data_IF_535617104940
#
_entry.id   IF_535617104940
#
_cell.length_a   1.000
_cell.length_b   1.000
_cell.length_c   1.000
_cell.angle_alpha   90.00
_cell.angle_beta   90.00
_cell.angle_gamma   90.00
#
_symmetry.space_group_name_H-M   'P 1'
#
loop_
_entity.id
_entity.type
_entity.pdbx_description
1 polymer ?
#
# COMPACT_ATOMS: atom_id res chain seq x y z
N UNK A 1 -11.80 -25.85 -7.50
CA UNK A 1 -10.38 -26.43 -6.92
C UNK A 1 -9.65 -25.42 -6.83
N UNK A 2 -10.14 -24.25 -6.29
CA UNK A 2 -9.28 -23.04 -5.75
C UNK A 2 -8.46 -22.87 -4.58
N UNK A 3 -8.73 -23.49 -3.43
CA UNK A 3 -8.42 -23.40 -2.14
C UNK A 3 -6.86 -24.23 -2.15
N UNK A 4 -6.67 -25.58 -2.69
CA UNK A 4 -5.45 -26.45 -2.94
C UNK A 4 -4.45 -25.64 -3.02
N UNK A 5 -4.03 -24.65 -4.16
CA UNK A 5 -3.00 -24.16 -4.57
C UNK A 5 -2.43 -22.70 -4.18
N UNK A 6 -3.48 -22.30 -2.95
CA UNK A 6 -2.98 -21.38 -2.26
C UNK A 6 -2.40 -21.48 -0.83
N UNK A 7 -2.50 -23.24 -0.17
CA UNK A 7 -1.40 -23.57 0.95
C UNK A 7 -0.78 -24.25 0.53
N UNK A 8 -0.12 -24.16 -0.72
CA UNK A 8 1.21 -25.38 -1.03
C UNK A 8 2.48 -24.09 -0.90
N UNK A 9 1.78 -22.69 -0.84
CA UNK A 9 3.77 -21.77 -0.98
C UNK A 9 4.47 -21.88 -0.11
N UNK A 10 3.53 -21.47 1.68
CA UNK A 10 4.70 -21.46 2.75
C UNK A 10 5.46 -22.75 2.97
N UNK A 11 4.99 -23.86 2.97
CA UNK A 11 5.80 -25.18 2.90
C UNK A 11 7.25 -25.00 1.83
N UNK A 12 7.12 -24.60 0.85
CA UNK A 12 8.42 -24.68 -0.14
C UNK A 12 9.25 -23.41 0.12
N UNK A 13 8.75 -22.46 0.73
CA UNK A 13 9.97 -21.46 0.69
C UNK A 13 11.02 -21.69 1.73
N UNK A 14 9.99 -22.81 3.07
CA UNK A 14 10.57 -23.42 4.16
C UNK A 14 11.95 -24.50 3.86
N UNK A 15 11.02 -25.77 2.85
CA UNK A 15 11.41 -26.65 2.15
C UNK A 15 12.90 -26.21 1.97
N UNK A 16 13.17 -24.99 1.29
CA UNK A 16 14.31 -24.53 0.14
C UNK A 16 15.33 -23.80 1.59
N UNK A 17 14.85 -23.11 2.37
CA UNK A 17 15.53 -23.19 3.55
C UNK A 17 16.15 -24.41 4.39
N UNK A 18 15.52 -25.35 4.42
CA UNK A 18 16.27 -26.92 4.67
C UNK A 18 17.18 -27.09 3.77
N UNK A 19 17.44 -27.22 2.69
CA UNK A 19 17.88 -27.88 1.31
C UNK A 19 19.17 -27.02 1.48
N UNK A 20 19.30 -25.61 1.47
CA UNK A 20 20.21 -25.01 1.90
C UNK A 20 20.55 -25.07 3.34
N UNK A 21 20.13 -25.39 4.36
CA UNK A 21 20.95 -25.43 5.34
C UNK A 21 21.86 -27.24 5.14
N UNK A 22 21.02 -27.91 4.67
CA UNK A 22 22.12 -29.12 4.46
C UNK A 22 23.11 -28.66 3.35
N UNK A 23 23.22 -27.99 2.43
CA UNK A 23 23.87 -27.88 1.26
C UNK A 23 25.30 -27.03 1.88
N UNK A 24 25.32 -25.89 3.10
CA UNK A 24 26.04 -25.48 3.67
C UNK A 24 27.00 -26.49 4.34
N UNK A 25 26.01 -27.65 4.68
CA UNK A 25 27.59 -28.74 5.51
C UNK A 25 28.55 -29.18 4.62
N UNK A 26 28.39 -29.14 3.45
CA UNK A 26 29.75 -29.39 2.22
C UNK A 26 30.86 -28.20 1.89
N UNK A 27 31.74 -28.44 2.41
CA UNK A 27 33.00 -27.33 2.80
C UNK A 27 33.77 -27.55 1.51
N UNK A 28 34.37 -26.56 1.34
CA UNK A 28 35.40 -26.43 0.56
C UNK A 28 36.26 -27.06 0.21
N UNK A 29 36.62 -27.94 -0.81
CA UNK A 29 37.14 -29.34 -1.23
C UNK A 29 36.71 -30.36 -1.20
N UNK A 30 35.56 -30.13 -0.70
CA UNK A 30 34.78 -31.79 -0.75
C UNK A 30 34.34 -31.94 -1.96
N UNK A 31 33.82 -33.29 -2.20
CA UNK A 31 33.15 -33.32 -3.01
C UNK A 31 31.42 -32.56 -3.99
N UNK A 32 31.03 -32.10 -4.73
CA UNK A 32 29.97 -31.19 -5.03
C UNK A 32 29.89 -29.84 -4.14
N UNK A 33 31.11 -29.70 -3.48
CA UNK A 33 31.01 -28.36 -3.51
C UNK A 33 30.27 -27.16 -3.87
N UNK A 34 30.84 -27.07 -5.49
CA UNK A 34 30.38 -26.01 -6.56
C UNK A 34 29.06 -26.75 -6.71
N UNK A 35 28.49 -27.18 -6.68
CA UNK A 35 27.33 -28.25 -6.91
C UNK A 35 26.15 -27.16 -5.86
N UNK A 36 26.14 -27.63 -4.71
CA UNK A 36 26.16 -27.18 -3.02
C UNK A 36 25.50 -25.60 -3.41
N UNK A 37 26.97 -25.05 -3.69
CA UNK A 37 26.87 -23.46 -3.95
C UNK A 37 26.19 -22.84 -4.74
N UNK A 38 25.30 -23.45 -5.60
CA UNK A 38 25.17 -23.17 -7.20
C UNK A 38 23.42 -23.27 -6.28
N UNK A 39 22.74 -24.72 -6.40
CA UNK A 39 21.82 -24.85 -5.57
C UNK A 39 21.01 -24.04 -4.43
N UNK A 40 22.27 -23.14 -2.87
CA UNK A 40 21.70 -22.35 -2.37
C UNK A 40 21.65 -21.20 -3.19
N UNK A 41 22.56 -20.70 -4.20
CA UNK A 41 22.02 -19.87 -5.07
C UNK A 41 20.53 -19.80 -5.47
N UNK A 42 20.56 -20.66 -6.68
CA UNK A 42 19.18 -21.09 -7.00
C UNK A 42 17.92 -21.07 -5.73
N UNK A 43 18.16 -21.65 -4.83
CA UNK A 43 17.24 -21.83 -3.70
C UNK A 43 16.77 -20.77 -3.21
N UNK A 44 18.01 -19.73 -3.09
CA UNK A 44 17.56 -18.49 -2.44
C UNK A 44 17.00 -17.77 -3.44
N UNK A 45 17.22 -17.63 -4.56
CA UNK A 45 16.46 -16.66 -5.51
C UNK A 45 15.15 -17.30 -6.00
N UNK A 46 14.75 -18.62 -5.61
CA UNK A 46 13.35 -18.90 -5.43
C UNK A 46 12.55 -18.82 -4.10
N UNK A 47 13.52 -18.37 -3.27
CA UNK A 47 12.60 -17.86 -1.67
C UNK A 47 12.03 -16.69 -2.02
N UNK A 48 13.12 -15.66 -2.30
CA UNK A 48 12.74 -14.55 -2.85
C UNK A 48 11.91 -14.29 -3.70
N UNK A 49 11.39 -14.86 -4.77
CA UNK A 49 10.25 -15.19 -6.08
C UNK A 49 9.33 -14.93 -5.37
N UNK A 50 9.19 -16.17 -4.69
CA UNK A 50 7.94 -16.52 -3.66
C UNK A 50 7.31 -15.21 -2.97
N UNK A 51 8.23 -14.75 -2.27
CA UNK A 51 8.04 -13.87 -1.47
C UNK A 51 7.28 -12.41 -2.58
N UNK A 52 8.31 -12.36 -3.79
CA UNK A 52 7.97 -11.15 -4.47
C UNK A 52 5.82 -11.35 -4.88
N UNK A 53 6.43 -12.64 -5.40
CA UNK A 53 4.98 -13.40 -5.67
C UNK A 53 3.75 -12.95 -4.80
N UNK A 54 3.90 -13.18 -3.79
CA UNK A 54 3.14 -12.98 -2.34
C UNK A 54 3.02 -11.15 -2.33
N UNK A 55 3.77 -10.31 -2.36
CA UNK A 55 3.61 -9.40 -1.92
C UNK A 55 2.37 -8.88 -3.51
N UNK A 56 3.21 -9.57 -4.55
CA UNK A 56 1.80 -8.86 -5.96
C UNK A 56 0.55 -9.60 -5.66
N UNK A 57 0.21 -10.49 -4.95
CA UNK A 57 -1.02 -11.10 -4.52
C UNK A 57 -1.59 -10.27 -3.53
N UNK A 58 -0.92 -8.76 -3.02
CA UNK A 58 -1.51 -8.17 -1.93
C UNK A 58 -1.35 -8.91 -0.25
N UNK A 59 -0.80 -10.01 -0.42
CA UNK A 59 0.03 -10.53 1.14
C UNK A 59 1.10 -10.35 1.30
N UNK A 60 1.33 -9.00 1.62
CA UNK A 60 2.72 -8.19 2.45
C UNK A 60 3.02 -9.02 3.52
N UNK A 61 2.23 -9.20 4.48
CA UNK A 61 2.71 -10.23 5.78
C UNK A 61 3.37 -11.96 5.38
N UNK A 62 2.69 -11.94 4.95
CA UNK A 62 3.01 -13.66 3.41
C UNK A 62 4.47 -13.38 3.27
N UNK A 63 4.44 -12.21 2.29
CA UNK A 63 5.52 -11.84 1.76
C UNK A 63 7.00 -11.59 2.26
N UNK A 64 6.75 -10.29 3.37
CA UNK A 64 7.60 -10.45 4.37
C UNK A 64 8.09 -11.78 5.42
N UNK A 65 7.28 -12.56 5.66
CA UNK A 65 7.99 -13.72 6.12
C UNK A 65 8.18 -14.72 5.29
N UNK A 66 8.44 -14.77 3.86
CA UNK A 66 9.28 -15.15 3.24
C UNK A 66 10.62 -15.10 3.21
N UNK A 67 10.73 -13.43 2.95
CA UNK A 67 11.82 -13.06 2.53
C UNK A 67 12.80 -12.96 3.65
N UNK A 68 12.35 -13.11 5.09
CA UNK A 68 12.99 -12.79 6.48
C UNK A 68 13.78 -14.20 6.82
N UNK A 69 12.93 -15.42 6.34
CA UNK A 69 13.70 -16.85 6.04
C UNK A 69 14.58 -16.96 5.00
N UNK A 70 15.40 -16.20 3.84
CA UNK A 70 16.52 -16.33 2.98
C UNK A 70 17.64 -16.26 3.74
N UNK A 71 18.51 -16.94 3.84
CA UNK A 71 19.85 -16.61 4.55
C UNK A 71 20.84 -16.07 3.92
N UNK A 72 21.96 -15.69 4.69
CA UNK A 72 22.86 -15.28 4.28
C UNK A 72 23.72 -15.50 2.93
N UNK A 73 23.99 -16.89 2.75
CA UNK A 73 24.76 -17.09 1.71
C UNK A 73 25.42 -16.38 0.33
N UNK A 74 24.04 -16.08 -0.01
CA UNK A 74 24.34 -14.49 -0.91
C UNK A 74 24.10 -13.51 -0.44
N UNK A 75 24.83 -12.74 -0.60
CA UNK A 75 24.99 -11.46 0.16
C UNK A 75 24.00 -10.59 -0.98
N UNK A 76 23.96 -10.97 -2.29
CA UNK A 76 23.16 -9.80 -2.93
C UNK A 76 21.81 -10.10 -2.97
N UNK A 77 21.41 -11.71 -3.06
CA UNK A 77 19.88 -11.88 -2.38
C UNK A 77 19.30 -11.81 -1.14
N UNK A 78 20.01 -11.76 -0.33
CA UNK A 78 19.79 -10.84 1.17
C UNK A 78 19.64 -9.91 0.97
N UNK A 79 20.52 -9.04 0.34
CA UNK A 79 20.17 -7.13 0.90
C UNK A 79 19.14 -6.79 -0.08
N UNK A 80 18.79 -7.90 -1.12
CA UNK A 80 17.61 -7.67 -2.21
C UNK A 80 16.08 -8.12 -1.59
N UNK A 81 16.37 -8.81 -0.37
CA UNK A 81 15.26 -9.51 0.61
C UNK A 81 15.38 -8.35 1.70
N UNK A 82 16.00 -8.28 2.08
CA UNK A 82 15.90 -6.99 3.22
C UNK A 82 15.75 -5.38 2.43
N UNK A 83 15.74 -5.15 1.56
CA UNK A 83 15.36 -4.26 0.92
C UNK A 83 13.40 -4.27 0.23
N UNK A 84 13.55 -5.40 0.24
CA UNK A 84 11.84 -5.63 -0.14
C UNK A 84 11.29 -5.73 0.94
N UNK A 85 11.31 -6.00 2.40
CA UNK A 85 11.24 -6.12 3.22
C UNK A 85 10.82 -5.34 4.18
N UNK A 86 11.74 -3.90 3.85
CA UNK A 86 11.94 -2.52 4.20
C UNK A 86 10.08 -1.82 3.64
N UNK A 87 10.36 -2.13 1.55
CA UNK A 87 9.63 -2.00 1.52
C UNK A 87 8.25 -1.88 1.49
N UNK A 88 7.97 -3.61 1.98
CA UNK A 88 6.38 -4.20 2.30
C UNK A 88 6.32 -3.96 3.64
N UNK A 89 6.99 -3.35 4.37
CA UNK A 89 6.18 -2.68 5.59
C UNK A 89 6.02 -1.66 5.76
N UNK A 90 6.41 -0.38 4.73
CA UNK A 90 6.23 0.83 4.33
C UNK A 90 4.79 1.23 3.82
N UNK A 91 4.37 -0.06 2.79
CA UNK A 91 3.20 -0.50 2.44
C UNK A 91 2.27 -0.67 3.35
N UNK A 92 2.54 -1.67 4.61
CA UNK A 92 1.53 -1.86 5.68
C UNK A 92 1.25 -0.74 5.99
N UNK A 93 2.24 0.41 6.31
CA UNK A 93 1.74 1.28 7.30
C UNK A 93 1.15 2.86 6.28
N UNK A 94 1.14 2.60 4.83
CA UNK A 94 -0.08 3.20 3.85
C UNK A 94 -1.08 2.18 4.04
N UNK A 95 -1.48 1.30 4.00
CA UNK A 95 -2.70 0.73 4.31
C UNK A 95 -3.37 1.05 5.59
N UNK A 96 -2.59 0.98 6.81
CA UNK A 96 -3.07 2.03 8.29
C UNK A 96 -3.65 3.22 8.13
N UNK A 97 -2.85 4.01 7.48
CA UNK A 97 -3.13 5.14 6.67
C UNK A 97 -4.50 5.33 6.05
N UNK A 98 -4.47 4.32 5.69
CA UNK A 98 -5.72 4.41 4.78
C UNK A 98 -7.47 4.02 5.59
N UNK A 99 -7.07 2.80 6.47
CA UNK A 99 -7.91 2.88 7.16
C UNK A 99 -8.33 3.66 8.02
N UNK A 100 -6.62 3.88 8.90
CA UNK A 100 -7.04 5.36 9.51
C UNK A 100 -8.17 6.57 9.05
N UNK A 101 -7.79 6.64 7.92
CA UNK A 101 -8.46 7.91 7.40
C UNK A 101 -10.27 8.19 6.71
N UNK A 102 -10.23 6.68 6.76
CA UNK A 102 -11.74 6.01 6.82
C UNK A 102 -12.74 6.15 7.85
N UNK A 103 -12.02 6.41 9.08
CA UNK A 103 -13.21 6.80 10.10
C UNK A 103 -13.37 7.87 10.47
N UNK A 104 -12.67 8.94 9.78
CA UNK A 104 -12.34 10.14 10.29
C UNK A 104 -13.76 10.83 9.72
N UNK A 105 -14.04 10.80 8.88
CA UNK A 105 -15.55 11.41 7.85
C UNK A 105 -16.72 11.30 8.49
N UNK A 106 -17.50 12.26 8.67
CA UNK A 106 -19.03 12.19 9.30
C UNK A 106 -19.61 12.88 8.78
N UNK A 107 -20.81 11.91 8.30
CA UNK A 107 -21.74 12.78 7.18
C UNK A 107 -22.50 13.82 7.59
N UNK A 108 -22.54 15.11 6.39
CA UNK A 108 -23.05 16.23 6.46
C UNK A 108 -21.90 17.40 7.43
N UNK A 109 -20.65 16.71 8.00
CA UNK A 109 -19.44 17.71 8.39
C UNK A 109 -18.52 17.10 7.43
N UNK A 110 -18.52 18.62 6.43
CA UNK A 110 -17.52 19.15 5.14
C UNK A 110 -15.65 19.00 5.65
N UNK A 111 -15.43 19.63 7.27
CA UNK A 111 -14.42 19.77 7.82
C UNK A 111 -14.11 18.36 8.10
N UNK A 112 -14.69 17.21 8.41
CA UNK A 112 -14.10 15.63 8.34
C UNK A 112 -13.59 15.07 7.37
N UNK A 113 -14.38 15.21 6.04
CA UNK A 113 -14.34 14.87 4.88
C UNK A 113 -12.56 15.37 4.89
N UNK A 114 -12.70 16.34 4.87
CA UNK A 114 -11.04 17.50 4.48
C UNK A 114 -10.10 16.54 5.36
N UNK A 115 -10.25 16.77 6.53
CA UNK A 115 -9.08 15.69 7.42
C UNK A 115 -9.16 14.68 7.20
N UNK A 116 -10.08 13.55 6.47
CA UNK A 116 -9.54 11.98 5.76
C UNK A 116 -9.37 12.31 4.79
N UNK A 117 -9.05 14.06 4.14
CA UNK A 117 -8.27 13.66 2.50
C UNK A 117 -6.81 14.15 2.97
N UNK A 118 -6.59 15.04 3.91
CA UNK A 118 -5.67 15.36 4.43
C UNK A 118 -4.26 14.15 5.06
N UNK A 119 -5.15 12.88 5.28
CA UNK A 119 -5.09 12.06 6.17
C UNK A 119 -4.29 11.13 4.73
N UNK A 120 -5.35 10.72 3.94
CA UNK A 120 -4.48 9.97 2.79
C UNK A 120 -3.57 10.63 1.90
N UNK A 121 -3.12 11.83 2.01
CA UNK A 121 -1.82 12.80 1.71
C UNK A 121 -0.77 12.35 2.11
N UNK A 122 -0.67 11.41 2.99
CA UNK A 122 0.46 11.24 3.63
C UNK A 122 0.75 9.70 3.33
N UNK A 123 -0.34 8.87 2.65
CA UNK A 123 0.07 7.71 1.65
C UNK A 123 1.59 8.51 0.71
N UNK A 124 2.24 7.50 0.57
CA UNK A 124 3.50 7.52 -0.80
C UNK A 124 3.35 7.41 -1.89
N UNK A 125 3.58 8.36 -3.14
CA UNK A 125 3.06 8.23 -4.11
C UNK A 125 3.40 7.06 -5.22
N UNK A 126 5.49 6.08 -4.40
CA UNK A 126 5.33 5.07 -5.17
C UNK A 126 4.74 4.42 -4.71
N UNK A 127 3.87 3.92 -3.87
CA UNK A 127 3.58 3.14 -3.29
C UNK A 127 2.17 2.94 -3.88
N UNK A 128 1.76 1.24 -4.55
CA UNK A 128 0.72 0.97 -4.95
C UNK A 128 -1.11 1.63 -4.05
N UNK A 129 -0.64 1.26 -3.19
CA UNK A 129 -1.52 1.95 -1.90
C UNK A 129 -2.37 3.74 -2.38
N UNK A 130 -1.33 3.85 -3.04
CA UNK A 130 -1.41 5.87 -3.91
C UNK A 130 -2.71 5.77 -4.29
N UNK A 131 -3.01 5.10 -5.62
CA UNK A 131 -3.90 4.85 -6.30
C UNK A 131 -5.45 5.25 -5.51
N UNK A 132 -5.53 4.11 -4.61
CA UNK A 132 -6.44 4.12 -3.76
C UNK A 132 -6.85 5.43 -2.71
N UNK A 133 -5.87 5.94 -2.34
CA UNK A 133 -5.78 7.11 -1.40
C UNK A 133 -6.51 8.03 -2.65
N UNK A 134 -5.94 8.52 -3.93
CA UNK A 134 -6.40 9.00 -4.45
C UNK A 134 -8.02 9.25 -4.60
N UNK A 135 -8.33 8.29 -5.02
CA UNK A 135 -9.96 7.67 -5.10
C UNK A 135 -10.86 8.40 -4.19
N UNK A 136 -10.16 8.01 -3.04
CA UNK A 136 -10.69 8.48 -1.77
C UNK A 136 -10.71 9.97 -1.63
N UNK A 137 -9.69 10.18 -1.98
CA UNK A 137 -9.71 11.61 -1.73
C UNK A 137 -10.81 12.71 -2.62
N UNK A 138 -10.39 12.52 -3.91
CA UNK A 138 -11.82 12.56 -4.72
C UNK A 138 -13.17 12.50 -4.37
N UNK A 139 -13.26 11.30 -4.22
CA UNK A 139 -15.15 10.74 -3.65
C UNK A 139 -15.40 12.46 -2.75
N UNK A 140 -14.42 11.89 -1.44
CA UNK A 140 -14.53 12.75 -0.46
C UNK A 140 -14.47 14.39 -0.73
N UNK A 141 -14.04 14.95 -1.75
CA UNK A 141 -14.24 15.95 -2.13
C UNK A 141 -15.65 16.75 -2.77
N UNK A 142 -16.15 15.92 -3.45
CA UNK A 142 -17.33 15.47 -4.06
C UNK A 142 -18.24 15.56 -3.18
N UNK A 143 -18.13 14.74 -2.17
CA UNK A 143 -19.14 14.65 -0.97
C UNK A 143 -18.93 16.34 -0.25
N UNK A 144 -17.97 16.60 0.20
CA UNK A 144 -17.93 18.06 0.45
C UNK A 144 -18.42 19.31 0.00
N UNK A 145 -18.18 18.87 -1.62
CA UNK A 145 -18.67 20.11 -2.36
C UNK A 145 -20.69 19.74 -2.58
N UNK A 146 -20.85 18.40 -2.74
CA UNK A 146 -22.32 18.54 -2.27
C UNK A 146 -22.80 18.64 -0.94
N UNK A 147 -22.24 18.57 -0.22
CA UNK A 147 -22.90 19.58 1.25
C UNK A 147 -22.83 20.95 1.46
N UNK A 148 -21.57 22.01 0.11
CA UNK A 148 -21.70 23.09 0.50
C UNK A 148 -22.98 23.35 -0.74
N UNK A 149 -23.69 22.69 -2.42
CA UNK A 149 -24.29 23.06 -2.96
C UNK A 149 -25.77 22.82 -1.55
N UNK A 150 -25.83 22.01 -0.84
CA UNK A 150 -27.05 21.65 -0.28
C UNK A 150 -27.53 22.86 0.71
N UNK A 151 -26.27 23.36 1.23
CA UNK A 151 -26.59 24.79 2.09
C UNK A 151 -26.68 25.77 1.15
N UNK A 152 -26.31 26.08 -0.10
CA UNK A 152 -26.56 26.94 -0.92
C UNK A 152 -28.18 27.11 -1.17
N UNK A 153 -28.04 25.94 -1.72
CA UNK A 153 -29.91 25.82 -2.04
C UNK A 153 -30.80 25.75 -0.71
N UNK A 154 -30.63 26.30 0.52
CA UNK A 154 -31.46 26.66 1.89
C UNK A 154 -31.04 27.63 1.95
N UNK A 155 -30.93 28.99 1.13
CA UNK A 155 -30.51 30.32 1.03
C UNK A 155 -29.09 30.37 2.05
N UNK A 156 -28.19 29.27 2.65
CA UNK A 156 -27.25 29.49 3.25
C UNK A 156 -25.88 29.86 2.69
N UNK A 157 -25.53 30.71 2.05
CA UNK A 157 -24.64 31.19 0.84
C UNK A 157 -23.16 31.20 1.85
N UNK A 158 -23.19 31.81 2.89
CA UNK A 158 -22.26 31.66 3.67
C UNK A 158 -21.63 30.82 4.02
N UNK A 159 -22.29 29.70 4.77
CA UNK A 159 -22.26 28.46 5.13
C UNK A 159 -21.77 27.12 3.80
N UNK A 160 -22.14 27.73 2.63
CA UNK A 160 -22.06 26.59 1.36
C UNK A 160 -20.40 27.27 1.26
N UNK A 161 -20.05 28.29 0.62
CA UNK A 161 -18.95 29.12 0.74
C UNK A 161 -18.04 28.42 2.06
N UNK A 162 -17.92 28.21 3.12
CA UNK A 162 -17.23 28.00 3.97
C UNK A 162 -16.90 26.26 4.09
N UNK A 163 -18.03 25.54 3.54
CA UNK A 163 -17.75 24.16 2.87
C UNK A 163 -17.05 23.46 1.90
N UNK A 164 -17.62 24.88 0.26
CA UNK A 164 -16.66 24.95 -0.48
C UNK A 164 -15.27 24.96 -0.65
N UNK A 165 -15.07 26.01 0.40
CA UNK A 165 -13.20 26.15 0.25
C UNK A 165 -12.67 25.12 0.78
N UNK A 166 -13.16 24.02 1.45
CA UNK A 166 -12.66 22.71 2.04
C UNK A 166 -12.19 21.85 0.85
N UNK A 167 -12.51 21.77 -0.54
CA UNK A 167 -11.97 20.93 -1.33
C UNK A 167 -11.16 21.06 -1.86
N UNK A 168 -10.47 20.17 -1.62
CA UNK A 168 -8.61 20.28 -1.86
C UNK A 168 -8.72 20.57 -3.58
N UNK A 169 -7.48 21.23 -3.46
CA UNK A 169 -6.68 21.19 -4.89
C UNK A 169 -6.45 20.07 -5.46
N UNK A 170 -6.26 19.66 -6.72
CA UNK A 170 -5.70 18.42 -7.77
C UNK A 170 -7.19 17.29 -7.37
N UNK A 171 -8.08 17.87 -6.47
CA UNK A 171 -9.90 16.53 -6.20
C UNK A 171 -10.59 17.08 -7.99
N UNK A 172 -10.78 16.22 -8.01
CA UNK A 172 -12.40 16.36 -9.27
C UNK A 172 -13.19 17.70 -9.09
N UNK A 173 -13.52 17.49 -7.54
CA UNK A 173 -14.68 18.30 -7.29
C UNK A 173 -13.57 19.66 -7.46
N UNK A 174 -12.93 19.86 -7.61
CA UNK A 174 -12.36 21.55 -6.68
C UNK A 174 -12.42 22.63 -7.92
N UNK A 175 -12.10 22.63 -9.21
CA UNK A 175 -13.06 23.54 -10.24
C UNK A 175 -14.17 23.95 -10.23
N UNK A 176 -15.04 22.98 -10.00
CA UNK A 176 -16.73 23.01 -10.23
C UNK A 176 -16.79 23.64 -8.45
N UNK A 177 -16.06 23.79 -7.25
CA UNK A 177 -16.39 24.68 -5.73
C UNK A 177 -16.22 25.81 -5.83
N UNK A 178 -14.74 25.91 -7.02
CA UNK A 178 -14.13 27.58 -7.40
C UNK A 178 -15.40 28.37 -7.93
N UNK A 179 -15.53 27.47 -8.74
CA UNK A 179 -16.93 28.40 -10.13
C UNK A 179 -18.32 28.04 -9.08
N UNK A 180 -18.56 27.57 -8.28
CA UNK A 180 -19.50 28.00 -6.87
C UNK A 180 -19.29 28.67 -6.05
N UNK A 181 -18.20 29.08 -5.56
CA UNK A 181 -17.88 30.08 -4.84
C UNK A 181 -18.03 31.22 -5.00
N UNK A 182 -17.71 31.32 -6.25
CA UNK A 182 -17.44 32.88 -7.29
C UNK A 182 -18.79 33.46 -7.61
N UNK A 183 -20.14 32.34 -7.96
CA UNK A 183 -21.78 32.60 -8.06
C UNK A 183 -22.14 33.20 -6.62
N UNK A 184 -21.99 32.39 -5.32
CA UNK A 184 -22.12 32.71 -4.04
C UNK A 184 -21.88 34.18 -3.76
N UNK A 185 -20.90 34.71 -4.21
CA UNK A 185 -20.25 35.95 -3.61
C UNK A 185 -20.75 37.12 -4.20
N UNK A 186 -21.49 37.31 -5.22
CA UNK A 186 -21.89 37.96 -6.08
C UNK A 186 -23.69 38.19 -5.99
N UNK A 187 -24.39 37.35 -5.08
CA UNK A 187 -25.33 37.20 -4.80
C UNK A 187 -25.43 37.97 -3.45
#
# INVERSE_FOLDING_TARGET
MTEARTAIQPIQAFQFTEAIAKARLIQPGEPYYNEAQNDIRSWSQVILDIAEGRATSGNLAGAIAAATILPYDNAELYQKAQDRIAFWQQRQNSRVIIEQARTIPRSGQASTYQKGIVKLAEVPIEHPEYETAQRLADEWSQRIFSIAQARAAQGRESAAIEAAILVPAGTTAYEPAQQAIRRWQVQ
#
